data_IF_063713653360
#
_entry.id   IF_063713653360
#
_cell.length_a   1.000
_cell.length_b   1.000
_cell.length_c   1.000
_cell.angle_alpha   90.00
_cell.angle_beta   90.00
_cell.angle_gamma   90.00
#
_symmetry.space_group_name_H-M   'P 1'
#
loop_
_entity.id
_entity.type
_entity.pdbx_description
1 polymer ?
#
# COMPACT_ATOMS: atom_id res chain seq x y z
N UNK A 1 43.28 -6.63 3.94
CA UNK A 1 42.36 -7.87 4.03
C UNK A 1 40.58 -7.48 3.85
N UNK A 2 40.47 -9.12 3.03
CA UNK A 2 38.93 -8.81 2.59
C UNK A 2 38.16 -8.91 3.43
N UNK A 3 37.24 -7.56 2.77
CA UNK A 3 36.28 -6.56 3.78
C UNK A 3 34.57 -7.44 2.80
N UNK A 4 34.12 -8.15 3.85
CA UNK A 4 32.97 -8.59 3.89
C UNK A 4 31.66 -7.88 3.11
N UNK A 5 31.51 -7.90 1.85
CA UNK A 5 29.83 -7.63 2.00
C UNK A 5 29.17 -8.70 2.41
N UNK A 6 29.07 -8.54 3.55
CA UNK A 6 27.51 -9.00 3.81
C UNK A 6 26.57 -8.31 2.80
N UNK A 7 26.50 -8.43 1.91
CA UNK A 7 25.19 -8.49 0.63
C UNK A 7 25.08 -9.85 1.10
N UNK A 8 23.71 -10.07 1.92
CA UNK A 8 23.50 -11.53 1.33
C UNK A 8 23.34 -12.07 0.27
N UNK A 9 24.77 -12.96 0.13
CA UNK A 9 24.45 -13.71 -1.78
C UNK A 9 23.84 -14.64 -1.18
N UNK A 10 22.94 -14.91 -0.48
CA UNK A 10 21.74 -15.47 -0.08
C UNK A 10 20.89 -15.75 -1.15
N UNK A 11 20.95 -16.34 -1.60
CA UNK A 11 20.11 -16.84 -3.05
C UNK A 11 18.94 -17.25 -1.93
N UNK A 12 17.75 -16.72 -2.72
CA UNK A 12 16.47 -16.62 -2.48
C UNK A 12 16.14 -17.98 -2.41
N UNK A 13 16.08 -18.45 -1.21
CA UNK A 13 15.98 -20.06 -1.11
C UNK A 13 14.41 -20.56 -1.26
N UNK A 14 13.89 -20.97 -2.33
CA UNK A 14 12.61 -21.42 -2.26
C UNK A 14 12.54 -22.70 -1.67
N UNK A 15 11.89 -23.18 -0.62
CA UNK A 15 12.12 -24.20 -0.58
C UNK A 15 10.64 -25.08 -0.06
N UNK A 16 10.13 -25.81 -1.26
CA UNK A 16 8.80 -25.92 -1.42
C UNK A 16 8.90 -27.72 -0.59
N UNK A 17 8.63 -27.48 0.46
CA UNK A 17 8.43 -29.24 1.12
C UNK A 17 7.40 -29.56 1.02
N UNK A 18 7.10 -30.81 0.48
CA UNK A 18 5.62 -31.55 0.54
C UNK A 18 5.97 -32.07 1.91
N UNK A 19 5.35 -31.72 2.63
CA UNK A 19 4.91 -32.50 3.98
C UNK A 19 3.75 -32.88 3.76
N UNK A 20 3.21 -34.43 3.98
CA UNK A 20 2.00 -35.29 3.94
C UNK A 20 0.98 -34.60 4.37
N UNK A 21 0.55 -34.39 2.81
CA UNK A 21 -0.78 -33.63 2.18
C UNK A 21 -0.81 -33.52 1.27
N UNK A 22 -1.93 -33.16 0.33
CA UNK A 22 -2.30 -32.63 -1.00
C UNK A 22 -1.50 -31.52 -1.44
N UNK A 23 -1.07 -29.97 0.25
CA UNK A 23 -0.83 -29.02 -0.05
C UNK A 23 0.80 -29.22 0.18
N UNK A 24 1.56 -28.51 -0.57
CA UNK A 24 3.04 -27.89 -0.64
C UNK A 24 3.07 -26.44 0.52
N UNK A 25 3.68 -27.05 1.65
CA UNK A 25 4.03 -25.78 2.10
C UNK A 25 4.97 -24.91 1.63
N UNK A 26 5.00 -23.37 1.18
CA UNK A 26 6.24 -22.84 0.40
C UNK A 26 6.58 -21.97 1.71
N UNK A 27 7.52 -22.57 2.11
CA UNK A 27 8.70 -21.68 3.00
C UNK A 27 9.57 -20.58 2.56
N UNK A 28 9.44 -19.57 3.00
CA UNK A 28 10.20 -18.60 2.46
C UNK A 28 11.78 -18.51 3.53
N UNK A 29 12.78 -18.54 3.13
CA UNK A 29 14.17 -18.12 4.26
C UNK A 29 13.54 -16.89 4.05
N UNK A 30 13.13 -15.87 4.90
CA UNK A 30 13.21 -14.46 5.12
C UNK A 30 14.49 -14.19 5.49
N UNK A 31 16.22 -14.96 5.32
CA UNK A 31 16.83 -14.38 5.71
C UNK A 31 17.69 -13.57 4.47
N UNK A 32 17.16 -13.96 3.25
CA UNK A 32 17.71 -13.62 1.85
C UNK A 32 17.30 -12.98 1.44
N UNK A 33 15.76 -12.22 2.31
CA UNK A 33 14.77 -11.35 1.50
C UNK A 33 15.48 -9.68 1.82
N UNK A 34 15.92 -8.95 0.71
CA UNK A 34 16.07 -7.53 1.27
C UNK A 34 14.70 -7.18 2.42
N UNK A 35 15.47 -6.85 3.90
CA UNK A 35 15.19 -5.91 4.99
C UNK A 35 14.85 -5.09 4.24
N UNK A 36 13.74 -3.85 5.05
CA UNK A 36 13.56 -2.68 4.62
C UNK A 36 15.07 -2.20 4.46
N UNK A 37 15.13 -1.42 3.33
CA UNK A 37 16.80 -0.89 3.13
C UNK A 37 17.22 -0.36 4.11
N UNK A 38 18.67 -0.65 4.55
CA UNK A 38 19.23 -0.53 5.35
C UNK A 38 20.61 -1.51 4.75
N UNK A 39 20.90 -0.28 3.94
CA UNK A 39 21.92 -0.11 3.24
C UNK A 39 23.60 -0.13 4.04
N UNK A 40 24.07 -1.06 4.85
CA UNK A 40 25.25 -1.02 5.58
C UNK A 40 26.37 -0.91 4.11
N UNK A 41 27.12 -0.09 3.66
CA UNK A 41 28.23 -0.80 3.19
C UNK A 41 29.37 -0.03 4.23
N UNK A 42 30.22 -0.86 4.15
CA UNK A 42 31.67 -0.63 4.77
C UNK A 42 33.12 -0.92 3.64
N UNK A 43 33.90 0.32 3.67
CA UNK A 43 34.80 0.52 3.19
C UNK A 43 35.88 1.32 3.05
N UNK A 44 36.66 1.58 1.85
CA UNK A 44 37.49 2.65 2.20
C UNK A 44 37.24 4.02 2.16
N UNK A 45 38.10 4.90 2.66
CA UNK A 45 37.36 6.89 2.84
C UNK A 45 36.76 7.07 1.76
N UNK A 46 35.61 7.72 1.58
CA UNK A 46 35.05 8.81 0.89
C UNK A 46 34.55 10.10 1.03
N UNK A 47 34.75 10.69 -0.02
CA UNK A 47 34.38 12.50 0.58
C UNK A 47 32.57 12.88 -0.11
N UNK A 48 32.42 11.99 -0.99
CA UNK A 48 30.70 12.06 -1.15
C UNK A 48 29.89 10.69 -1.64
N UNK A 49 28.44 10.49 -1.81
CA UNK A 49 27.57 9.73 -2.25
C UNK A 49 26.70 10.51 -3.38
N UNK A 50 26.55 9.75 -4.17
CA UNK A 50 25.60 10.24 -5.04
C UNK A 50 24.51 9.43 -5.30
N UNK A 51 23.21 10.01 -5.23
CA UNK A 51 21.98 9.16 -5.29
C UNK A 51 20.89 9.65 -6.64
N UNK A 52 21.24 8.44 -7.55
CA UNK A 52 20.43 9.16 -8.99
C UNK A 52 19.28 8.03 -9.02
N UNK A 53 18.31 8.48 -9.43
CA UNK A 53 17.23 8.00 -9.27
C UNK A 53 15.61 8.52 -10.91
N UNK A 54 14.94 7.99 -10.52
CA UNK A 54 13.74 8.64 -11.80
C UNK A 54 12.04 8.01 -11.22
N UNK A 55 11.26 9.03 -11.81
CA UNK A 55 9.60 9.02 -11.47
C UNK A 55 9.37 10.04 -10.19
N UNK A 56 8.42 9.98 -9.75
CA UNK A 56 7.31 10.74 -9.07
C UNK A 56 7.62 10.27 -7.16
N UNK A 57 8.65 9.56 -7.06
CA UNK A 57 8.83 8.91 -6.09
C UNK A 57 9.89 9.71 -5.19
N UNK A 58 9.85 10.16 -4.06
CA UNK A 58 10.38 10.82 -2.70
C UNK A 58 11.22 9.72 -2.22
N UNK A 59 12.79 10.37 -2.40
CA UNK A 59 13.72 9.38 -1.35
C UNK A 59 14.20 10.76 -0.25
N UNK A 60 13.71 10.05 0.62
CA UNK A 60 13.94 11.04 1.99
C UNK A 60 15.26 10.49 2.67
N UNK A 61 15.94 11.97 2.90
CA UNK A 61 17.07 11.78 3.49
C UNK A 61 17.62 11.94 4.74
N UNK A 62 16.32 12.21 5.68
CA UNK A 62 16.49 12.36 6.45
C UNK A 62 16.98 10.93 7.73
N UNK A 63 17.31 10.22 7.65
CA UNK A 63 17.71 9.00 8.18
C UNK A 63 18.98 8.14 7.09
N UNK A 64 19.57 9.40 6.42
CA UNK A 64 21.20 8.94 5.82
C UNK A 64 22.16 8.89 7.07
N UNK A 65 22.92 8.01 7.19
CA UNK A 65 23.64 8.07 8.22
C UNK A 65 24.91 7.22 7.91
N UNK A 66 26.50 8.33 8.51
CA UNK A 66 27.50 7.99 8.29
C UNK A 66 28.55 7.61 9.47
N UNK A 67 29.62 6.93 8.91
CA UNK A 67 30.31 7.18 10.45
C UNK A 67 32.12 6.85 9.44
N UNK A 68 32.91 7.12 10.76
CA UNK A 68 34.14 6.68 9.86
C UNK A 68 34.97 5.23 11.36
N UNK A 69 34.20 5.26 11.97
CA UNK A 69 34.79 3.48 12.74
C UNK A 69 33.34 3.25 12.69
N UNK A 70 33.22 1.56 12.78
CA UNK A 70 32.19 0.68 12.96
C UNK A 70 31.02 0.95 13.89
N UNK A 71 31.82 1.14 14.86
CA UNK A 71 30.85 1.43 16.42
C UNK A 71 30.15 2.50 16.77
N UNK A 72 30.80 3.87 16.20
CA UNK A 72 29.99 5.13 16.14
C UNK A 72 28.99 5.75 15.28
N UNK A 73 27.68 5.39 15.32
CA UNK A 73 26.60 5.56 14.64
C UNK A 73 26.31 7.15 14.97
N UNK A 74 27.00 8.41 14.31
CA UNK A 74 26.23 9.45 13.60
C UNK A 74 25.94 9.86 12.88
N UNK A 75 24.92 10.93 13.42
CA UNK A 75 23.85 11.59 12.23
C UNK A 75 24.73 12.39 11.36
N UNK A 76 24.30 12.71 10.13
CA UNK A 76 25.23 13.50 9.29
C UNK A 76 24.73 14.99 9.86
N UNK A 77 25.81 15.68 10.35
CA UNK A 77 25.71 17.24 10.96
C UNK A 77 26.06 18.00 9.39
N UNK A 78 26.89 17.50 9.04
CA UNK A 78 27.32 18.68 8.09
C UNK A 78 27.55 18.19 6.68
N UNK A 79 27.04 18.43 5.43
CA UNK A 79 27.14 18.13 4.16
C UNK A 79 26.65 19.05 2.86
N UNK A 80 26.98 19.21 1.52
CA UNK A 80 26.58 20.20 0.49
C UNK A 80 25.91 19.00 -0.43
N UNK A 81 24.38 19.14 -0.46
CA UNK A 81 23.69 18.51 -1.58
C UNK A 81 23.43 19.78 -2.60
N UNK A 82 24.07 18.93 -4.16
CA UNK A 82 23.44 19.76 -5.35
C UNK A 82 22.83 18.31 -5.86
N UNK A 83 21.79 18.79 -6.46
CA UNK A 83 20.97 18.52 -7.14
C UNK A 83 20.97 18.79 -8.85
N UNK A 84 20.46 18.09 -9.57
CA UNK A 84 19.87 19.00 -10.93
C UNK A 84 19.06 19.93 -10.41
N UNK A 85 17.76 19.98 -9.57
CA UNK A 85 16.82 20.78 -9.36
C UNK A 85 17.56 22.31 -8.52
N UNK A 86 18.72 22.18 -7.80
CA UNK A 86 19.13 23.26 -7.04
C UNK A 86 20.16 22.65 -5.72
N UNK A 87 20.69 23.67 -5.06
CA UNK A 87 21.59 23.25 -3.86
C UNK A 87 21.39 23.39 -2.43
N UNK A 88 20.77 22.61 -1.88
CA UNK A 88 20.87 22.83 -0.47
C UNK A 88 21.77 22.48 0.19
N UNK A 89 21.54 22.93 2.18
CA UNK A 89 22.89 22.32 2.96
C UNK A 89 22.06 21.72 3.94
N UNK A 90 22.75 20.96 4.32
CA UNK A 90 22.24 19.84 5.81
C UNK A 90 22.97 20.66 6.92
N UNK A 91 22.58 21.26 7.90
CA UNK A 91 22.84 21.75 8.53
C UNK A 91 22.38 21.23 10.02
N UNK A 92 22.85 20.78 11.18
CA UNK A 92 22.39 20.37 12.20
C UNK A 92 22.27 20.78 13.30
N UNK A 93 21.20 20.88 14.27
CA UNK A 93 20.98 21.08 15.62
C UNK A 93 19.27 20.41 15.27
N UNK A 94 18.79 20.08 16.49
CA UNK A 94 17.82 19.27 17.07
C UNK A 94 16.39 19.87 16.91
N UNK A 95 16.51 20.41 15.44
CA UNK A 95 15.03 20.72 14.36
C UNK A 95 15.28 19.88 13.27
N UNK A 96 14.30 19.03 13.16
CA UNK A 96 13.97 18.53 12.08
C UNK A 96 13.72 19.41 10.50
N UNK A 97 15.47 19.11 10.15
CA UNK A 97 15.74 20.12 8.70
C UNK A 97 15.13 18.79 7.54
N UNK A 98 14.33 19.46 7.36
CA UNK A 98 13.41 18.74 6.30
C UNK A 98 13.64 18.56 4.86
N UNK A 99 14.91 17.71 4.50
CA UNK A 99 15.39 17.81 3.39
C UNK A 99 14.71 16.44 2.28
N UNK A 100 12.88 16.47 2.49
CA UNK A 100 12.76 15.63 1.59
C UNK A 100 13.11 16.45 0.08
N UNK A 101 13.56 15.53 -1.02
CA UNK A 101 13.44 15.69 -2.19
C UNK A 101 12.32 15.42 -2.70
N UNK A 102 11.60 16.71 -2.85
CA UNK A 102 10.55 16.35 -4.00
C UNK A 102 10.39 16.35 -5.66
N UNK A 103 9.83 15.04 -6.36
CA UNK A 103 10.28 15.41 -7.88
C UNK A 103 8.45 16.11 -8.19
N UNK A 104 8.83 17.59 -7.86
CA UNK A 104 7.79 17.99 -8.81
C UNK A 104 8.09 18.43 -10.09
N UNK A 105 9.59 17.74 -10.60
CA UNK A 105 9.78 18.24 -11.92
C UNK A 105 9.09 17.73 -13.01
N UNK A 106 8.35 18.71 -14.21
CA UNK A 106 8.52 17.99 -15.07
C UNK A 106 9.52 17.68 -16.59
N UNK A 107 9.67 16.20 -16.70
CA UNK A 107 10.97 16.06 -17.37
C UNK A 107 11.04 14.12 -17.05
N UNK A 108 11.40 13.52 -18.37
CA UNK A 108 12.27 12.34 -18.57
C UNK A 108 13.03 11.80 -17.83
N UNK A 109 13.89 13.02 -17.26
CA UNK A 109 15.06 13.46 -16.76
C UNK A 109 14.82 12.35 -15.45
N UNK A 110 16.48 11.76 -14.74
CA UNK A 110 16.34 10.97 -13.74
C UNK A 110 16.77 11.92 -12.59
N UNK A 111 16.10 12.34 -11.74
CA UNK A 111 16.42 13.21 -10.35
C UNK A 111 18.01 12.75 -9.85
N UNK A 112 19.13 13.28 -9.72
CA UNK A 112 20.10 13.02 -8.91
C UNK A 112 20.67 14.45 -7.93
N UNK A 113 20.49 13.28 -6.91
CA UNK A 113 21.22 14.06 -5.60
C UNK A 113 22.74 13.96 -5.27
N UNK A 114 23.69 14.94 -5.81
CA UNK A 114 24.56 14.43 -5.24
C UNK A 114 25.42 15.09 -3.97
N UNK A 115 25.49 14.30 -2.49
CA UNK A 115 25.97 15.00 -1.45
C UNK A 115 27.17 14.76 -1.26
N UNK A 116 28.13 15.87 -1.15
CA UNK A 116 29.57 16.04 -1.07
C UNK A 116 29.60 16.44 0.19
N UNK A 117 30.98 15.60 0.79
CA UNK A 117 31.48 15.87 2.55
C UNK A 117 33.16 16.55 2.35
N UNK A 118 33.37 17.54 2.47
CA UNK A 118 34.20 18.77 1.45
C UNK A 118 34.97 17.81 3.06
N UNK A 119 35.06 18.38 4.48
CA UNK A 119 35.10 18.47 5.90
C UNK A 119 35.17 17.24 6.46
N UNK A 120 34.46 16.39 5.74
CA UNK A 120 34.16 15.00 6.77
C UNK A 120 34.73 13.66 5.50
N UNK A 121 35.18 12.85 5.96
CA UNK A 121 35.63 11.58 5.64
C UNK A 121 34.51 10.37 5.80
N UNK A 122 33.75 9.46 5.53
CA UNK A 122 33.46 8.33 6.22
C UNK A 122 33.90 7.11 5.44
N UNK A 123 33.94 5.36 6.18
CA UNK A 123 34.19 4.55 5.73
C UNK A 123 32.79 3.83 5.44
N UNK A 124 31.41 3.77 6.02
CA UNK A 124 30.35 3.66 6.08
C UNK A 124 29.42 4.64 5.87
N UNK A 125 28.23 3.63 5.09
CA UNK A 125 27.59 4.38 4.83
C UNK A 125 26.17 3.48 5.18
N UNK A 126 25.50 3.88 6.02
CA UNK A 126 23.54 3.47 5.97
C UNK A 126 22.47 4.03 5.51
N UNK A 127 21.70 3.69 4.73
CA UNK A 127 20.45 4.50 4.28
C UNK A 127 19.62 3.66 5.02
N UNK A 128 18.90 4.86 5.57
CA UNK A 128 17.61 3.98 6.43
C UNK A 128 16.28 3.78 6.03
N UNK A 129 15.42 3.31 5.64
CA UNK A 129 14.23 3.78 4.74
C UNK A 129 13.46 4.68 5.56
N UNK A 130 13.22 5.65 5.22
CA UNK A 130 12.58 6.86 6.01
C UNK A 130 10.75 7.23 5.85
N UNK A 131 10.36 6.37 4.94
CA UNK A 131 8.89 6.47 4.59
C UNK A 131 8.28 5.34 4.62
N UNK A 132 7.40 4.19 5.32
CA UNK A 132 6.89 3.06 5.36
C UNK A 132 6.18 2.41 4.10
N UNK A 133 5.38 3.48 3.17
CA UNK A 133 4.94 2.97 2.04
C UNK A 133 5.00 3.59 0.84
N UNK A 134 6.34 3.92 0.53
CA UNK A 134 6.63 4.74 -0.69
C UNK A 134 7.51 3.90 -1.46
N UNK A 135 7.08 3.42 -2.39
CA UNK A 135 8.15 2.21 -3.29
C UNK A 135 9.72 2.90 -3.36
N UNK A 136 10.22 2.50 -3.17
CA UNK A 136 11.64 2.83 -3.25
C UNK A 136 11.80 3.49 -4.52
N UNK A 137 12.45 4.59 -4.92
CA UNK A 137 12.34 5.50 -6.12
C UNK A 137 12.84 4.61 -7.12
N UNK A 138 12.02 4.65 -8.11
CA UNK A 138 12.22 3.64 -9.41
C UNK A 138 13.81 3.99 -9.93
N UNK A 139 14.61 3.24 -10.14
CA UNK A 139 15.86 3.01 -10.85
C UNK A 139 16.79 3.84 -9.68
N UNK A 140 16.80 3.70 -8.69
CA UNK A 140 17.49 4.11 -7.70
C UNK A 140 19.06 3.29 -7.76
N UNK A 141 19.92 4.51 -8.14
CA UNK A 141 21.62 4.14 -7.97
C UNK A 141 22.19 4.97 -7.03
N UNK A 142 23.20 3.84 -6.55
CA UNK A 142 24.07 5.15 -5.16
C UNK A 142 25.05 4.78 -5.37
N UNK A 143 26.27 5.46 -5.99
CA UNK A 143 27.60 5.52 -6.31
C UNK A 143 28.38 6.43 -5.28
N UNK A 144 29.56 5.80 -5.22
CA UNK A 144 30.53 6.42 -3.91
C UNK A 144 31.31 7.08 -4.51
N UNK A 145 32.23 7.98 -4.22
CA UNK A 145 33.32 9.06 -4.53
C UNK A 145 34.81 8.78 -3.85
N UNK A 146 35.52 8.98 -4.26
CA UNK A 146 37.07 8.90 -3.47
C UNK A 146 37.49 10.14 -3.76
N UNK A 147 38.32 9.94 -2.82
CA UNK A 147 39.27 11.71 -2.70
C UNK A 147 39.98 11.78 -4.43
N UNK A 148 40.46 10.47 -5.34
CA UNK A 148 40.74 10.25 -6.48
C UNK A 148 40.03 10.58 -7.27
N UNK A 149 38.82 10.89 -7.07
CA UNK A 149 37.57 10.92 -8.20
C UNK A 149 36.97 9.90 -8.45
N UNK A 150 37.88 8.37 -8.17
CA UNK A 150 36.84 7.23 -8.57
C UNK A 150 35.92 6.82 -7.83
N UNK A 151 35.28 6.36 -8.89
CA UNK A 151 33.23 6.19 -8.34
C UNK A 151 32.98 4.57 -8.17
N UNK A 152 32.27 4.15 -7.45
CA UNK A 152 32.21 2.98 -7.67
C UNK A 152 30.61 2.65 -7.07
N UNK A 153 29.75 2.31 -7.70
CA UNK A 153 28.08 2.08 -7.44
C UNK A 153 28.18 0.58 -6.76
N UNK A 154 27.85 1.01 -5.79
CA UNK A 154 27.55 -0.09 -4.54
C UNK A 154 25.88 -0.15 -4.33
N UNK A 155 25.00 0.21 -5.33
CA UNK A 155 23.34 -0.05 -5.33
C UNK A 155 22.88 0.53 -6.65
N UNK A 156 22.11 -0.76 -6.68
CA UNK A 156 21.58 -0.30 -8.71
C UNK A 156 20.04 -0.85 -8.57
N UNK A 157 19.51 -0.60 -8.20
CA UNK A 157 17.94 -1.43 -8.11
C UNK A 157 17.65 -2.62 -9.41
N UNK A 158 17.57 -1.34 -10.35
CA UNK A 158 17.50 -2.37 -11.83
C UNK A 158 18.59 -3.44 -12.03
N UNK A 159 19.77 -3.25 -11.63
CA UNK A 159 20.58 -4.39 -12.34
C UNK A 159 19.85 -5.53 -11.00
N UNK A 160 19.86 -5.37 -9.70
CA UNK A 160 19.24 -6.41 -8.97
C UNK A 160 17.86 -6.79 -8.98
N UNK A 161 17.07 -6.18 -9.75
CA UNK A 161 15.75 -6.68 -9.71
C UNK A 161 16.45 -7.72 -11.34
N UNK A 162 16.83 -7.25 -12.39
CA UNK A 162 17.37 -8.28 -13.59
C UNK A 162 18.01 -9.49 -12.48
N UNK A 163 18.92 -9.12 -12.26
CA UNK A 163 19.76 -10.11 -11.42
C UNK A 163 18.52 -11.06 -11.04
N UNK A 164 17.69 -10.87 -9.71
CA UNK A 164 16.78 -11.58 -9.33
C UNK A 164 15.78 -12.35 -10.37
N UNK A 165 15.35 -11.68 -10.88
CA UNK A 165 14.55 -11.86 -12.09
C UNK A 165 15.26 -13.24 -13.06
N UNK A 166 16.55 -13.07 -13.15
CA UNK A 166 17.37 -14.37 -14.36
C UNK A 166 17.55 -15.49 -13.56
N UNK A 167 18.14 -15.40 -11.55
CA UNK A 167 18.19 -16.58 -11.10
C UNK A 167 17.06 -16.54 -10.95
N UNK A 168 16.02 -16.34 -10.92
CA UNK A 168 14.15 -17.13 -10.53
C UNK A 168 13.93 -18.00 -12.12
N UNK A 169 14.31 -16.79 -12.66
CA UNK A 169 13.95 -17.60 -14.35
C UNK A 169 14.73 -19.15 -14.30
N UNK A 170 15.76 -19.42 -14.41
CA UNK A 170 16.81 -20.15 -14.15
C UNK A 170 16.12 -21.37 -13.07
N UNK A 171 16.05 -20.78 -12.06
CA UNK A 171 15.53 -22.10 -11.12
C UNK A 171 13.91 -22.36 -12.01
N UNK A 172 13.41 -21.60 -12.32
CA UNK A 172 11.73 -22.31 -13.04
C UNK A 172 12.09 -22.67 -14.36
N UNK A 173 12.80 -22.16 -15.02
CA UNK A 173 13.38 -23.62 -16.29
C UNK A 173 13.95 -24.51 -15.88
N UNK A 174 14.35 -25.09 -14.96
CA UNK A 174 14.74 -26.20 -14.65
C UNK A 174 13.72 -27.15 -15.10
N UNK A 175 14.09 -28.07 -15.62
CA UNK A 175 13.24 -28.83 -16.85
C UNK A 175 12.26 -29.44 -15.65
N UNK A 176 12.19 -30.23 -14.46
CA UNK A 176 11.38 -30.35 -13.68
C UNK A 176 11.11 -29.71 -12.68
N UNK A 177 10.81 -28.68 -12.75
CA UNK A 177 10.47 -27.75 -11.65
C UNK A 177 8.85 -27.61 -11.51
N UNK A 178 8.08 -28.07 -10.42
CA UNK A 178 6.85 -28.60 -10.40
C UNK A 178 5.73 -27.18 -10.85
N UNK A 179 4.95 -27.55 -11.27
CA UNK A 179 3.69 -26.52 -12.09
C UNK A 179 3.41 -25.88 -10.86
N UNK A 180 3.16 -25.64 -9.83
CA UNK A 180 3.27 -24.84 -8.87
C UNK A 180 3.88 -23.76 -8.65
N UNK A 181 5.69 -24.39 -8.57
CA UNK A 181 6.69 -23.49 -9.17
C UNK A 181 6.47 -22.71 -10.16
N UNK A 182 6.09 -22.50 -10.94
CA UNK A 182 6.30 -22.12 -12.28
C UNK A 182 5.04 -20.61 -12.39
N UNK A 183 3.76 -20.94 -11.55
CA UNK A 183 2.73 -20.39 -11.09
C UNK A 183 2.90 -18.87 -10.00
N UNK A 184 3.78 -19.44 -8.82
CA UNK A 184 3.73 -18.96 -7.55
C UNK A 184 5.15 -18.02 -8.01
N UNK A 185 5.88 -18.55 -8.12
CA UNK A 185 7.14 -17.71 -8.37
C UNK A 185 7.39 -16.24 -9.36
N UNK A 186 6.26 -15.84 -10.33
CA UNK A 186 5.92 -14.78 -10.78
C UNK A 186 5.65 -13.90 -9.72
N UNK A 187 3.99 -14.16 -9.11
CA UNK A 187 3.76 -13.77 -8.38
C UNK A 187 4.42 -13.08 -7.06
N UNK A 188 5.42 -13.90 -6.52
CA UNK A 188 6.30 -13.32 -5.31
C UNK A 188 7.27 -12.71 -6.30
N UNK A 189 7.98 -12.62 -7.26
CA UNK A 189 8.68 -11.71 -7.72
C UNK A 189 7.99 -10.40 -7.94
N UNK A 190 6.35 -10.19 -8.41
CA UNK A 190 6.00 -8.75 -8.36
C UNK A 190 5.96 -8.32 -6.91
N UNK A 191 5.69 -9.16 -5.67
CA UNK A 191 5.23 -8.91 -4.66
C UNK A 191 6.77 -8.34 -3.95
N UNK A 192 7.95 -9.05 -4.54
CA UNK A 192 9.12 -8.53 -3.69
C UNK A 192 9.84 -7.42 -4.22
N UNK A 193 9.09 -7.17 -5.70
CA UNK A 193 9.27 -5.77 -6.22
C UNK A 193 8.21 -4.89 -6.01
N UNK A 194 7.47 -5.42 -5.55
CA UNK A 194 6.25 -4.13 -4.93
C UNK A 194 5.75 -3.70 -6.17
N UNK A 195 5.70 -5.08 -7.49
CA UNK A 195 4.83 -4.36 -8.54
C UNK A 195 3.11 -5.10 -8.20
N UNK A 196 2.53 -3.91 -7.06
CA UNK A 196 1.41 -4.35 -6.94
C UNK A 196 -0.23 -4.57 -7.36
N UNK A 197 0.31 -3.92 -9.17
CA UNK A 197 -1.03 -4.21 -10.21
C UNK A 197 -0.36 -5.39 -10.98
N UNK A 198 0.61 -6.09 -11.18
CA UNK A 198 1.34 -6.63 -11.87
C UNK A 198 0.73 -8.43 -11.10
N UNK A 199 0.42 -8.13 -9.60
CA UNK A 199 0.27 -9.27 -8.44
C UNK A 199 -1.11 -9.85 -8.83
N UNK A 200 -1.83 -8.58 -9.19
CA UNK A 200 -3.10 -9.10 -9.69
C UNK A 200 -3.65 -10.44 -11.14
N UNK A 201 -2.40 -9.66 -11.45
CA UNK A 201 -2.94 -10.92 -12.63
C UNK A 201 -2.09 -12.57 -12.54
N UNK A 202 -0.95 -11.95 -11.81
CA UNK A 202 -0.17 -13.54 -11.30
C UNK A 202 -1.22 -14.50 -10.23
N UNK A 203 -2.22 -13.85 -9.20
CA UNK A 203 -2.62 -14.24 -8.46
C UNK A 203 -4.14 -14.68 -8.87
N UNK A 204 -4.83 -13.79 -9.88
CA UNK A 204 -5.74 -14.65 -10.73
C UNK A 204 -5.24 -15.99 -11.43
N UNK A 205 -4.06 -16.18 -12.00
CA UNK A 205 -3.60 -17.23 -12.32
C UNK A 205 -3.19 -18.77 -11.59
N UNK A 206 -2.97 -18.29 -10.24
CA UNK A 206 -2.72 -19.04 -9.00
C UNK A 206 -4.14 -19.75 -8.53
N UNK A 207 -5.16 -18.59 -8.35
CA UNK A 207 -6.09 -18.99 -8.09
C UNK A 207 -7.29 -19.80 -9.08
N UNK A 208 -7.03 -19.64 -10.26
CA UNK A 208 -7.94 -20.10 -10.99
C UNK A 208 -6.98 -21.96 -11.42
N UNK A 209 -5.73 -21.70 -11.66
CA UNK A 209 -5.12 -23.37 -11.89
C UNK A 209 -4.50 -24.21 -10.49
N UNK A 210 -4.52 -23.42 -9.38
CA UNK A 210 -4.36 -24.61 -8.31
C UNK A 210 -5.62 -24.11 -6.99
N UNK A 211 -6.24 -23.58 -7.29
CA UNK A 211 -7.92 -23.78 -6.32
C UNK A 211 -7.87 -22.66 -5.03
N UNK A 212 -8.93 -22.68 -4.70
CA UNK A 212 -9.38 -21.42 -3.69
C UNK A 212 -8.59 -21.65 -2.63
N UNK A 213 -8.72 -23.29 -1.93
CA UNK A 213 -7.45 -23.54 -0.32
C UNK A 213 -6.41 -23.14 -0.60
N UNK A 214 -5.86 -23.57 -1.93
CA UNK A 214 -4.47 -23.64 -2.39
C UNK A 214 -4.07 -21.74 -2.42
N UNK A 215 -4.63 -20.82 -2.71
CA UNK A 215 -4.74 -19.59 -3.02
C UNK A 215 -5.07 -19.11 -1.61
N UNK A 216 -5.72 -19.72 -0.49
CA UNK A 216 -5.81 -18.75 0.39
C UNK A 216 -4.67 -19.20 1.72
N UNK A 217 -4.46 -20.12 1.58
CA UNK A 217 -2.68 -20.82 2.12
C UNK A 217 -1.29 -20.26 1.93
N UNK A 218 -1.73 -19.99 0.21
CA UNK A 218 -0.67 -19.04 -0.62
C UNK A 218 -0.68 -17.49 0.40
N UNK A 219 -1.66 -16.92 -0.13
CA UNK A 219 -1.75 -15.86 0.95
C UNK A 219 -1.57 -15.39 2.01
N UNK A 220 -2.01 -16.30 3.19
CA UNK A 220 -1.76 -16.59 4.58
C UNK A 220 -0.16 -16.78 4.79
N UNK A 221 0.68 -17.35 4.06
CA UNK A 221 2.25 -17.93 3.66
C UNK A 221 2.91 -16.57 3.65
N UNK A 222 2.27 -15.89 2.04
CA UNK A 222 2.81 -14.93 2.01
C UNK A 222 3.06 -13.29 2.85
N UNK A 223 1.76 -13.26 3.48
CA UNK A 223 1.72 -12.43 4.50
C UNK A 223 2.67 -12.60 5.66
N UNK A 224 2.72 -13.90 6.03
CA UNK A 224 3.26 -14.39 7.09
C UNK A 224 4.87 -13.94 6.74
N UNK A 225 5.43 -14.45 5.80
CA UNK A 225 6.90 -14.50 5.62
C UNK A 225 7.15 -13.37 4.45
N UNK A 226 6.53 -12.30 4.37
CA UNK A 226 7.12 -11.32 3.22
C UNK A 226 5.98 -9.94 3.59
N UNK A 227 4.76 -9.85 3.70
CA UNK A 227 4.08 -8.78 3.11
C UNK A 227 4.06 -8.08 4.33
N UNK A 228 4.00 -8.83 6.12
CA UNK A 228 3.89 -7.95 7.22
C UNK A 228 4.99 -7.68 7.91
N UNK A 229 6.33 -8.43 7.19
CA UNK A 229 7.63 -7.26 7.54
C UNK A 229 7.24 -5.81 6.76
N UNK A 230 6.92 -6.01 5.68
CA UNK A 230 6.86 -4.74 5.26
C UNK A 230 5.48 -4.01 5.02
N UNK A 231 4.74 -4.44 6.07
CA UNK A 231 3.81 -3.51 6.19
C UNK A 231 2.49 -3.46 5.31
N UNK A 232 2.82 -4.26 4.64
CA UNK A 232 1.25 -4.59 3.70
C UNK A 232 0.56 -6.29 3.90
N UNK A 233 -0.21 -6.08 3.21
CA UNK A 233 -1.13 -7.26 3.58
C UNK A 233 -1.78 -7.59 2.37
N UNK A 234 -2.01 -8.91 1.58
CA UNK A 234 -2.60 -9.36 0.99
C UNK A 234 -4.33 -9.91 1.57
N UNK A 235 -5.25 -8.87 0.73
CA UNK A 235 -6.61 -9.04 1.15
C UNK A 235 -7.21 -9.08 0.27
N UNK A 236 -8.27 -8.94 -0.12
CA UNK A 236 -9.24 -9.00 -1.09
C UNK A 236 -9.47 -8.11 -2.16
N UNK A 237 -8.77 -6.96 -2.27
CA UNK A 237 -8.22 -6.41 -2.99
C UNK A 237 -6.69 -6.34 -3.77
N UNK A 238 -6.56 -7.14 -3.13
CA UNK A 238 -4.78 -7.40 -3.37
C UNK A 238 -3.69 -7.27 -2.36
N UNK A 239 -2.73 -7.15 -2.59
CA UNK A 239 -1.45 -6.26 -1.76
C UNK A 239 -1.55 -5.09 -1.33
N UNK A 240 -1.96 -4.61 -0.04
CA UNK A 240 -2.44 -3.35 0.31
C UNK A 240 -1.57 -2.83 1.77
N UNK A 241 -1.65 -1.68 1.84
CA UNK A 241 -1.50 -1.45 2.92
C UNK A 241 -2.81 -1.00 4.16
N UNK A 242 -3.44 -2.11 4.38
CA UNK A 242 -4.44 -2.29 5.14
C UNK A 242 -4.08 -1.27 6.70
N UNK A 243 -5.46 -0.97 7.35
CA UNK A 243 -5.43 -0.18 8.53
C UNK A 243 -4.76 -0.74 9.28
N UNK A 244 -4.01 -2.27 9.89
CA UNK A 244 -3.61 -2.86 10.79
C UNK A 244 -2.41 -2.36 11.14
N UNK A 245 -2.02 -1.29 9.91
CA UNK A 245 -1.06 -0.85 10.14
C UNK A 245 -0.81 0.92 10.01
N UNK A 246 -1.77 1.72 9.78
CA UNK A 246 -1.99 3.09 10.00
C UNK A 246 -2.01 3.20 11.18
N UNK A 247 -1.34 4.72 11.27
CA UNK A 247 -1.37 5.50 12.71
C UNK A 247 -2.85 6.03 13.31
N UNK A 248 -3.14 6.50 14.37
CA UNK A 248 -4.23 6.97 14.71
C UNK A 248 -4.96 8.44 13.65
N UNK A 249 -3.19 8.67 13.42
CA UNK A 249 -2.93 10.21 12.84
C UNK A 249 -4.05 9.95 11.64
N UNK A 250 -3.60 8.58 10.67
CA UNK A 250 -3.75 8.48 9.15
C UNK A 250 -5.47 7.90 8.97
N UNK A 251 -5.85 7.51 10.44
CA UNK A 251 -7.32 7.02 10.50
C UNK A 251 -7.86 7.91 10.36
N UNK A 252 -7.60 9.05 11.51
CA UNK A 252 -8.45 10.15 11.77
C UNK A 252 -8.47 11.19 10.27
N UNK A 253 -7.84 11.47 9.46
CA UNK A 253 -7.44 12.33 8.80
C UNK A 253 -8.06 11.54 7.20
N UNK A 254 -8.94 9.75 7.42
CA UNK A 254 -9.35 9.50 6.41
C UNK A 254 -11.05 9.63 6.86
N UNK A 255 -10.91 9.25 8.68
CA UNK A 255 -12.85 9.77 8.51
C UNK A 255 -12.95 11.46 8.45
N UNK A 256 -11.67 12.72 8.39
CA UNK A 256 -11.75 13.93 8.18
C UNK A 256 -12.01 14.14 6.55
N UNK A 257 -11.49 13.47 5.55
CA UNK A 257 -12.49 12.79 4.08
C UNK A 257 -13.58 12.42 4.23
N UNK A 258 -13.97 11.39 4.95
CA UNK A 258 -15.08 10.58 4.66
C UNK A 258 -16.24 12.15 5.06
N UNK A 259 -16.18 12.79 6.54
CA UNK A 259 -16.89 13.96 6.77
C UNK A 259 -16.91 14.71 5.90
N UNK A 260 -16.02 15.02 4.79
CA UNK A 260 -16.01 15.91 3.70
C UNK A 260 -17.21 15.76 2.94
N UNK A 261 -16.76 14.54 2.33
CA UNK A 261 -17.77 14.04 1.18
C UNK A 261 -18.77 13.80 1.54
N UNK A 262 -19.42 13.74 2.65
CA UNK A 262 -20.79 13.14 3.03
C UNK A 262 -21.60 14.60 3.50
N UNK A 263 -21.14 15.95 3.48
CA UNK A 263 -21.42 16.90 3.98
C UNK A 263 -21.66 17.58 2.73
N UNK A 264 -20.56 16.94 1.74
CA UNK A 264 -20.83 17.62 0.00
C UNK A 264 -22.31 17.41 -0.35
N UNK A 265 -22.38 15.70 -0.31
CA UNK A 265 -23.87 15.13 -0.80
C UNK A 265 -24.79 15.60 -0.22
N UNK A 266 -25.17 16.04 1.40
CA UNK A 266 -26.19 16.42 1.56
C UNK A 266 -26.07 17.62 1.66
N UNK A 267 -25.56 18.45 1.42
CA UNK A 267 -25.20 19.93 0.85
C UNK A 267 -26.30 19.52 -0.40
N UNK A 268 -25.75 18.98 -1.70
CA UNK A 268 -26.11 18.78 -2.30
C UNK A 268 -27.64 18.03 -2.62
N UNK A 269 -28.12 17.68 -1.64
CA UNK A 269 -29.69 17.04 -1.31
C UNK A 269 -29.47 15.75 -1.49
N UNK A 270 -28.22 14.93 -1.49
CA UNK A 270 -28.18 13.64 -0.87
C UNK A 270 -27.78 12.89 0.10
N UNK A 271 -28.45 12.16 0.83
CA UNK A 271 -28.87 11.45 2.34
C UNK A 271 -27.35 10.39 1.67
N UNK A 272 -25.94 10.30 2.68
CA UNK A 272 -25.47 9.38 2.62
C UNK A 272 -25.34 8.57 4.21
N UNK A 273 -24.89 7.40 4.74
CA UNK A 273 -24.41 6.54 5.56
C UNK A 273 -23.24 5.82 5.24
N UNK A 274 -22.45 5.58 6.50
CA UNK A 274 -21.24 4.25 6.42
C UNK A 274 -21.92 3.10 6.03
N UNK A 275 -21.11 2.07 5.54
CA UNK A 275 -21.93 0.85 4.79
C UNK A 275 -20.86 -0.06 5.02
N UNK A 276 -20.97 -1.58 4.36
CA UNK A 276 -19.76 -2.61 4.57
C UNK A 276 -19.32 -2.88 5.56
N UNK A 277 -17.89 -2.73 5.32
CA UNK A 277 -16.89 -3.33 5.72
C UNK A 277 -16.40 -1.59 6.81
N UNK A 278 -17.05 -0.57 6.43
CA UNK A 278 -16.40 0.49 7.29
C UNK A 278 -17.81 0.46 8.47
N UNK A 279 -18.83 0.32 8.18
CA UNK A 279 -20.03 0.12 9.38
C UNK A 279 -19.84 -1.17 10.29
N UNK A 280 -19.47 -2.37 9.93
CA UNK A 280 -18.94 -3.73 10.13
C UNK A 280 -17.90 -3.60 11.56
N UNK A 281 -16.80 -2.60 10.78
CA UNK A 281 -15.76 -2.20 11.72
C UNK A 281 -16.06 -1.54 13.08
N UNK A 282 -17.00 -0.53 13.05
CA UNK A 282 -17.75 0.51 13.61
C UNK A 282 -18.33 -0.15 14.71
N UNK A 283 -19.25 -1.04 14.44
CA UNK A 283 -20.13 -2.15 15.16
C UNK A 283 -19.40 -2.62 16.09
N UNK A 284 -18.72 -3.54 15.47
CA UNK A 284 -18.06 -5.01 16.06
C UNK A 284 -16.80 -5.01 16.49
N UNK A 285 -15.98 -3.37 16.19
CA UNK A 285 -14.40 -3.53 16.94
C UNK A 285 -14.66 -2.23 16.87
N UNK A 286 -15.10 -1.34 17.12
CA UNK A 286 -15.11 0.26 17.83
C UNK A 286 -13.98 0.74 17.23
N UNK A 287 -13.55 0.44 15.64
CA UNK A 287 -12.86 0.69 15.19
C UNK A 287 -12.57 0.40 13.35
N UNK A 288 -11.63 0.72 12.62
CA UNK A 288 -11.55 0.64 11.20
C UNK A 288 -11.32 -1.22 11.04
N UNK A 289 -11.61 -1.81 10.15
CA UNK A 289 -11.31 -3.26 10.03
C UNK A 289 -9.71 -3.65 9.76
N UNK A 290 -8.66 -4.32 10.81
CA UNK A 290 -7.31 -4.17 10.42
C UNK A 290 -7.14 -4.35 8.86
N UNK A 291 -7.45 -5.06 8.96
CA UNK A 291 -7.23 -5.85 6.96
C UNK A 291 -8.02 -5.25 5.96
N UNK A 292 -8.66 -4.52 6.37
CA UNK A 292 -9.29 -3.45 5.15
C UNK A 292 -8.32 -2.57 4.77
N UNK A 293 -8.65 -1.87 3.45
CA UNK A 293 -7.74 -1.21 3.32
C UNK A 293 -8.38 0.40 2.33
N UNK A 294 -9.92 0.37 2.64
CA UNK A 294 -10.67 1.89 2.04
C UNK A 294 -12.44 1.39 3.24
N UNK A 295 -12.91 2.42 2.31
CA UNK A 295 -13.86 2.81 3.57
C UNK A 295 -15.45 2.84 2.29
N UNK A 296 -16.88 2.23 2.59
CA UNK A 296 -17.88 2.39 1.75
C UNK A 296 -18.41 3.67 2.45
N UNK A 297 -19.40 3.75 1.66
CA UNK A 297 -20.53 4.82 1.45
C UNK A 297 -21.87 4.30 0.76
N UNK A 298 -23.05 4.43 1.30
CA UNK A 298 -24.22 4.61 0.68
C UNK A 298 -24.81 6.18 0.51
N UNK A 299 -25.13 6.48 -0.75
CA UNK A 299 -25.94 7.73 -1.59
C UNK A 299 -27.01 7.40 -2.08
N UNK A 300 -27.56 8.12 -1.14
CA UNK A 300 -29.13 7.44 -1.39
C UNK A 300 -29.94 8.29 -2.75
N UNK A 301 -30.78 7.12 -3.33
CA UNK A 301 -31.69 7.82 -4.64
C UNK A 301 -32.87 7.97 -4.20
N UNK A 302 -33.75 8.93 -4.12
CA UNK A 302 -35.19 8.81 -3.68
C UNK A 302 -35.84 8.87 -5.07
N UNK A 303 -35.59 9.33 -6.34
CA UNK A 303 -36.36 9.55 -7.55
C UNK A 303 -35.75 8.13 -7.91
N UNK A 304 -37.05 7.59 -8.42
CA UNK A 304 -37.34 6.23 -9.37
C UNK A 304 -37.39 6.54 -10.83
N UNK A 305 -37.32 7.89 -11.47
CA UNK A 305 -37.41 8.33 -12.69
C UNK A 305 -35.95 8.69 -13.10
N UNK A 306 -34.71 8.84 -12.23
CA UNK A 306 -33.27 9.13 -12.82
C UNK A 306 -33.28 7.98 -12.79
N UNK A 307 -31.91 7.72 -13.51
CA UNK A 307 -31.29 7.04 -14.25
C UNK A 307 -30.15 6.76 -13.13
N UNK A 308 -29.68 5.01 -12.75
CA UNK A 308 -28.52 5.69 -11.86
C UNK A 308 -27.32 5.81 -12.99
N UNK A 309 -27.25 6.21 -13.80
CA UNK A 309 -26.31 6.77 -14.71
C UNK A 309 -26.43 8.09 -14.69
N UNK A 310 -27.31 8.78 -14.21
CA UNK A 310 -27.94 10.08 -13.47
C UNK A 310 -27.37 10.59 -12.47
N UNK A 311 -27.54 9.74 -11.60
CA UNK A 311 -27.19 9.93 -10.00
C UNK A 311 -25.83 9.81 -9.81
N UNK A 312 -25.20 8.42 -10.52
CA UNK A 312 -23.88 8.18 -10.56
C UNK A 312 -23.26 9.75 -10.90
N UNK A 313 -23.31 9.85 -12.46
CA UNK A 313 -22.52 11.33 -12.47
C UNK A 313 -22.65 12.67 -12.04
N UNK A 314 -23.62 12.65 -10.87
CA UNK A 314 -24.18 13.66 -10.05
C UNK A 314 -23.03 13.59 -8.90
N UNK A 315 -23.11 12.57 -8.48
CA UNK A 315 -22.46 11.71 -7.18
C UNK A 315 -21.00 12.15 -7.39
N UNK A 316 -20.31 11.53 -8.49
CA UNK A 316 -18.83 11.32 -8.89
C UNK A 316 -18.44 13.09 -9.28
N UNK A 317 -19.56 13.68 -9.56
CA UNK A 317 -19.45 15.47 -10.08
C UNK A 317 -19.26 16.18 -8.62
N UNK A 318 -20.02 15.88 -7.61
CA UNK A 318 -20.16 16.41 -6.14
C UNK A 318 -18.44 15.91 -5.89
N UNK A 319 -18.02 15.05 -5.68
CA UNK A 319 -16.83 14.06 -5.02
C UNK A 319 -15.62 14.92 -5.89
N UNK A 320 -15.56 14.98 -7.10
CA UNK A 320 -14.51 15.60 -7.66
C UNK A 320 -14.77 17.12 -7.61
N UNK A 321 -15.44 17.77 -6.96
CA UNK A 321 -15.56 19.76 -6.48
C UNK A 321 -15.21 19.52 -5.13
N UNK A 322 -14.68 18.28 -4.45
CA UNK A 322 -13.99 18.10 -2.86
C UNK A 322 -13.02 17.67 -2.95
N UNK A 323 -12.11 17.71 -4.46
CA UNK A 323 -10.87 17.17 -4.50
C UNK A 323 -10.93 15.72 -4.48
N UNK A 324 -11.60 15.10 -4.67
CA UNK A 324 -11.32 13.62 -4.91
C UNK A 324 -11.17 12.86 -6.62
N UNK A 325 -10.48 12.59 -6.91
CA UNK A 325 -9.95 11.88 -7.99
C UNK A 325 -11.18 10.50 -8.08
N UNK A 326 -12.05 10.34 -9.34
CA UNK A 326 -12.70 9.06 -9.86
C UNK A 326 -11.58 8.06 -10.41
N UNK A 327 -11.45 6.88 -9.25
CA UNK A 327 -10.27 6.42 -9.98
C UNK A 327 -11.08 5.09 -11.14
N UNK A 328 -12.36 4.43 -10.53
CA UNK A 328 -13.24 3.89 -11.40
C UNK A 328 -14.82 3.99 -10.90
N UNK A 329 -15.70 3.71 -12.32
CA UNK A 329 -16.76 3.16 -12.65
C UNK A 329 -17.37 1.98 -12.66
N UNK A 330 -18.53 1.23 -12.02
CA UNK A 330 -18.95 0.44 -12.28
C UNK A 330 -20.47 0.27 -12.34
N UNK A 331 -21.40 0.93 -13.18
CA UNK A 331 -22.43 0.78 -13.86
C UNK A 331 -23.77 -0.14 -13.18
N UNK A 332 -23.34 -1.24 -13.90
CA UNK A 332 -23.76 -2.59 -13.60
C UNK A 332 -23.85 -2.58 -11.80
N UNK A 333 -22.82 -2.07 -10.89
CA UNK A 333 -22.63 -2.75 -9.73
C UNK A 333 -23.21 -1.23 -8.79
N UNK A 334 -23.72 -0.30 -9.13
CA UNK A 334 -23.76 1.08 -8.81
C UNK A 334 -23.04 1.51 -8.37
N UNK A 335 -21.38 1.66 -8.56
CA UNK A 335 -20.60 1.14 -7.18
C UNK A 335 -19.63 2.61 -8.30
N UNK A 336 -18.62 3.65 -7.53
CA UNK A 336 -17.65 4.22 -7.62
C UNK A 336 -16.47 4.28 -6.99
N UNK A 337 -15.03 4.38 -7.48
CA UNK A 337 -14.43 4.29 -6.34
C UNK A 337 -13.68 5.46 -6.77
N UNK A 338 -13.56 6.17 -5.69
CA UNK A 338 -12.78 7.32 -5.33
C UNK A 338 -11.65 7.58 -4.46
N UNK A 339 -10.69 8.22 -4.81
CA UNK A 339 -9.41 8.65 -3.98
C UNK A 339 -9.58 9.88 -3.74
N UNK A 340 -8.64 10.23 -2.30
CA UNK A 340 -8.01 11.65 -1.92
C UNK A 340 -6.52 11.79 -2.86
N UNK A 341 -6.22 13.11 -2.50
CA UNK A 341 -4.59 13.06 -2.99
C UNK A 341 -3.65 12.61 -2.48
N UNK A 342 -3.76 12.14 -1.13
CA UNK A 342 -2.87 11.17 -0.28
C UNK A 342 -3.35 9.50 -0.41
N UNK A 343 -3.96 9.18 -1.48
CA UNK A 343 -4.24 8.00 -1.63
C UNK A 343 -4.85 6.88 -1.14
N UNK A 344 -6.09 7.84 0.02
CA UNK A 344 -6.67 6.78 0.29
C UNK A 344 -8.25 6.68 -0.58
N UNK A 345 -8.74 5.26 -0.66
CA UNK A 345 -10.00 4.76 -1.24
C UNK A 345 -11.25 4.66 -0.59
N UNK A 346 -11.86 5.38 -1.45
CA UNK A 346 -13.42 5.39 -1.05
C UNK A 346 -14.76 5.05 -1.81
N UNK A 347 -15.14 3.60 -1.26
CA UNK A 347 -16.21 3.20 -2.51
C UNK A 347 -17.49 3.56 -2.08
N UNK A 348 -18.47 3.60 -3.12
CA UNK A 348 -19.44 4.79 -3.50
C UNK A 348 -20.54 3.83 -3.76
N UNK A 349 -21.48 3.54 -3.17
CA UNK A 349 -22.39 3.07 -3.85
C UNK A 349 -24.03 3.76 -3.65
N UNK A 350 -24.67 3.37 -5.02
CA UNK A 350 -26.32 4.16 -4.39
C UNK A 350 -26.94 2.94 -4.43
N UNK A 351 -28.11 3.58 -3.06
CA UNK A 351 -28.82 3.01 -2.86
C UNK A 351 -30.01 3.62 -3.06
N UNK A 352 -31.06 2.86 -4.34
CA UNK A 352 -32.33 3.23 -4.84
C UNK A 352 -33.29 3.18 -3.42
N UNK A 353 -34.17 4.21 -3.55
CA UNK A 353 -35.36 3.94 -2.50
C UNK A 353 -36.23 4.08 -2.79
N UNK A 354 -37.50 2.61 -2.82
CA UNK A 354 -38.71 2.96 -3.52
C UNK A 354 -40.10 1.82 -2.47
N UNK A 355 -40.52 2.88 -1.73
CA UNK A 355 -41.68 2.47 -0.88
C UNK A 355 -40.66 2.71 0.13
N UNK A 356 -41.21 1.76 0.92
CA UNK A 356 -40.50 1.21 1.55
C UNK A 356 -39.31 0.13 2.00
N UNK A 357 -38.83 0.27 0.87
CA UNK A 357 -37.75 -0.66 0.37
C UNK A 357 -36.48 0.23 -0.17
N UNK A 358 -35.34 -0.17 0.85
CA UNK A 358 -33.88 0.75 0.16
C UNK A 358 -32.81 -0.58 -0.53
N UNK A 359 -32.54 -0.57 -1.56
CA UNK A 359 -31.81 -1.90 -2.49
C UNK A 359 -30.23 -1.25 -1.98
N UNK A 360 -30.09 -2.10 -1.25
CA UNK A 360 -28.31 -2.22 -0.73
C UNK A 360 -27.56 -3.38 -1.54
N UNK A 361 -27.05 -2.66 -2.25
CA UNK A 361 -26.02 -3.64 -3.02
C UNK A 361 -24.36 -3.46 -3.05
N UNK A 362 -23.42 -4.39 -2.61
CA UNK A 362 -23.87 -6.06 -3.17
C UNK A 362 -24.36 -6.19 -1.19
N UNK A 363 -25.77 -7.44 -1.36
CA UNK A 363 -26.19 -7.49 -0.11
C UNK A 363 -26.70 -8.82 -0.31
N UNK A 364 -26.60 -9.72 1.25
CA UNK A 364 -27.34 -10.96 0.68
C UNK A 364 -29.24 -11.00 0.50
N UNK A 365 -29.68 -9.96 1.51
CA UNK A 365 -31.22 -9.93 1.12
C UNK A 365 -31.53 -8.97 0.00
N UNK A 366 -32.21 -9.28 -1.07
CA UNK A 366 -32.51 -7.67 -1.99
C UNK A 366 -32.96 -7.06 -1.79
N UNK A 367 -33.16 -6.70 -0.59
CA UNK A 367 -33.53 -5.13 -0.10
C UNK A 367 -32.98 -5.11 1.76
N UNK A 368 -33.27 -4.18 2.15
CA UNK A 368 -33.69 -3.52 3.65
C UNK A 368 -34.72 -2.48 3.87
N UNK A 369 -35.42 -2.74 4.60
CA UNK A 369 -36.77 -2.09 4.90
C UNK A 369 -36.40 -0.88 5.72
N UNK A 370 -37.00 -0.02 4.99
CA UNK A 370 -36.39 1.52 5.11
C UNK A 370 -36.59 2.08 6.46
N UNK A 371 -37.19 1.50 7.25
CA UNK A 371 -37.07 1.87 8.79
C UNK A 371 -35.79 1.05 9.37
N UNK A 372 -34.98 0.31 8.56
CA UNK A 372 -33.62 -0.09 9.23
C UNK A 372 -32.61 1.13 9.28
N UNK A 373 -32.58 1.74 8.32
CA UNK A 373 -31.80 2.61 7.18
C UNK A 373 -32.21 4.46 8.33
N UNK A 374 -33.74 4.72 8.05
CA UNK A 374 -34.00 6.32 8.73
C UNK A 374 -34.79 5.94 9.79
N UNK A 375 -34.60 7.29 10.81
CA UNK A 375 -34.03 8.25 10.56
C UNK A 375 -32.65 7.73 10.15
N UNK A 376 -31.44 8.81 9.80
CA UNK A 376 -30.41 9.02 9.70
C UNK A 376 -29.80 9.70 11.10
N UNK A 377 -29.19 8.75 11.88
CA UNK A 377 -29.13 9.20 13.14
C UNK A 377 -27.10 9.10 13.17
N UNK A 378 -26.81 10.16 13.58
CA UNK A 378 -25.01 10.97 13.83
C UNK A 378 -24.55 10.18 15.11
N UNK A 379 -23.71 9.10 15.07
CA UNK A 379 -22.85 8.67 15.77
C UNK A 379 -21.53 8.66 15.87
N UNK A 380 -20.90 9.31 17.18
CA UNK A 380 -19.43 9.50 17.58
C UNK A 380 -18.62 8.43 17.30
N UNK A 381 -17.84 8.50 16.29
CA UNK A 381 -16.60 7.83 16.19
C UNK A 381 -15.70 8.42 15.19
N UNK A 382 -14.11 8.10 15.98
CA UNK A 382 -13.48 8.72 15.68
C UNK A 382 -13.43 10.69 15.99
N UNK A 383 -13.47 11.07 16.99
CA UNK A 383 -14.31 12.23 17.43
C UNK A 383 -14.78 12.58 16.47
N UNK A 384 -15.92 12.43 15.71
CA UNK A 384 -16.27 13.02 14.68
C UNK A 384 -18.09 12.43 14.68
N UNK A 385 -18.63 13.27 14.35
CA UNK A 385 -20.71 12.62 14.15
C UNK A 385 -20.32 12.28 12.53
N UNK A 386 -20.54 11.20 12.63
CA UNK A 386 -20.43 10.36 11.40
C UNK A 386 -22.25 9.84 11.40
N UNK A 387 -22.71 9.89 9.99
CA UNK A 387 -24.10 9.02 9.69
C UNK A 387 -24.24 7.84 9.62
N UNK A 388 -25.13 7.06 10.53
CA UNK A 388 -25.37 5.90 11.17
C UNK A 388 -26.62 5.39 10.05
N UNK A 389 -26.89 4.56 9.66
CA UNK A 389 -28.08 3.87 9.78
C UNK A 389 -29.21 3.78 11.24
N UNK A 390 -30.98 3.99 11.71
CA UNK A 390 -31.32 3.82 12.40
C UNK A 390 -30.98 2.47 13.16
N UNK A 391 -30.75 1.48 12.69
CA UNK A 391 -30.78 -0.03 13.00
C UNK A 391 -29.33 -0.08 12.52
N UNK A 392 -27.81 -0.61 12.82
CA UNK A 392 -26.99 -0.74 12.26
C UNK A 392 -27.19 -2.05 12.46
N UNK A 393 -27.22 -2.89 13.61
CA UNK A 393 -27.12 -3.95 13.42
C UNK A 393 -28.14 -4.73 12.43
N UNK A 394 -29.53 -4.47 12.00
CA UNK A 394 -30.31 -5.20 11.54
C UNK A 394 -29.26 -5.00 9.82
N UNK A 395 -28.95 -3.73 9.53
CA UNK A 395 -28.86 -3.74 8.21
C UNK A 395 -27.12 -4.43 7.86
N UNK A 396 -26.61 -5.11 9.01
CA UNK A 396 -25.08 -5.93 8.95
C UNK A 396 -25.73 -7.41 9.03
N UNK A 397 -26.90 -7.68 9.58
CA UNK A 397 -27.60 -8.48 9.31
C UNK A 397 -28.11 -9.21 7.53
N UNK A 398 -28.84 -7.85 7.31
CA UNK A 398 -29.10 -8.37 5.89
C UNK A 398 -28.02 -7.98 4.84
N UNK A 399 -26.85 -7.42 5.06
CA UNK A 399 -25.66 -7.67 3.84
C UNK A 399 -24.89 -8.79 4.53
N UNK A 400 -24.46 -9.16 5.86
CA UNK A 400 -23.60 -10.33 5.56
C UNK A 400 -23.96 -11.35 6.28
N UNK A 401 -25.24 -11.68 6.77
CA UNK A 401 -26.30 -12.90 7.55
C UNK A 401 -25.94 -12.50 8.93
N UNK A 402 -26.72 -13.31 9.72
CA UNK A 402 -26.55 -13.75 11.04
C UNK A 402 -25.71 -13.77 11.98
N UNK A 403 -24.72 -14.28 11.33
CA UNK A 403 -23.71 -14.35 11.53
C UNK A 403 -22.29 -13.78 11.76
N UNK A 404 -22.38 -12.19 11.38
CA UNK A 404 -21.64 -11.00 10.52
C UNK A 404 -20.49 -10.90 11.98
N UNK A 405 -21.04 -11.14 13.13
CA UNK A 405 -20.28 -10.58 14.52
C UNK A 405 -18.81 -12.06 14.41
N UNK A 406 -19.00 -12.68 13.63
CA UNK A 406 -17.99 -13.55 13.27
C UNK A 406 -17.24 -13.46 12.16
N UNK A 407 -15.86 -13.41 12.66
CA UNK A 407 -14.72 -12.99 11.37
C UNK A 407 -15.00 -13.76 10.60
N UNK A 408 -14.81 -13.43 9.16
CA UNK A 408 -14.84 -14.49 7.77
C UNK A 408 -13.75 -14.03 7.28
N UNK A 409 -12.07 -14.71 7.31
CA UNK A 409 -11.08 -14.46 6.69
C UNK A 409 -11.56 -14.29 5.03
N UNK A 410 -11.10 -13.61 4.30
CA UNK A 410 -11.03 -13.60 2.80
C UNK A 410 -13.12 -13.76 2.37
N UNK A 411 -13.62 -13.18 3.40
CA UNK A 411 -15.31 -13.01 2.91
C UNK A 411 -15.07 -12.31 1.44
N UNK A 412 -15.99 -12.44 0.43
CA UNK A 412 -16.27 -11.91 -0.77
C UNK A 412 -18.03 -11.94 -1.24
N UNK A 413 -18.16 -10.74 -1.26
CA UNK A 413 -19.35 -10.11 -1.39
C UNK A 413 -20.20 -11.20 -3.15
N UNK A 414 -21.43 -11.35 -2.65
CA UNK A 414 -21.93 -12.00 -4.23
C UNK A 414 -22.64 -11.02 -4.54
N UNK A 415 -21.67 -10.37 -6.10
CA UNK A 415 -22.35 -9.80 -6.59
C UNK A 415 -23.36 -10.46 -7.67
#
# INVERSE_FOLDING_TARGET
MTGRLQAADTVLGFFIEQIDGPYADVYFDSSAMPQPLVLNIATDTYKAVTFEWSGTELLDLRNLRLGADADTLTPVKSGTVTSNTGQFSLNGAASRTNAAATTEADGDLPFVAKISFPQMRFTWLSVERVARFQPLATNLRITLETDEGESTCVYDKSAREAALKKAVALQAQKVNAPKVVRLIVPALLDCVNLQLDATRGSFKRIRRRLGEDFFAAFGLNLNKSLLHTRKLEFGQHGVSHSFRYWSDAEKTALIDSYSVLVKAYKKSGFDSICCFGFLLGMVREDDLIPHDDDIDLLVFNYDTKMSDLHIMTLIIGIAAQTGFEVISIRFSQRFARLRTKDNRDFDVFICNVEGEKCFVYPSRSPYTHKDTIFPIKDQQAFNRNLPFPQNPVTLLEDIYGDDWRVPKPYFLHKW
#
